data_IF_073021978092
#
_entry.id   IF_073021978092
#
_cell.length_a   1.000
_cell.length_b   1.000
_cell.length_c   1.000
_cell.angle_alpha   90.00
_cell.angle_beta   90.00
_cell.angle_gamma   90.00
#
_symmetry.space_group_name_H-M   'P 1'
#
loop_
_entity.id
_entity.type
_entity.pdbx_description
1 polymer ?
#
# COMPACT_ATOMS: atom_id res chain seq x y z
N UNK A 1 -2.15 6.48 8.90
CA UNK A 1 -3.43 6.58 8.04
C UNK A 1 -4.62 5.75 8.73
N UNK A 2 -5.68 6.65 8.74
CA UNK A 2 -6.77 6.25 9.80
C UNK A 2 -7.53 5.27 9.63
N UNK A 3 -7.81 4.30 10.65
CA UNK A 3 -8.48 2.66 10.47
C UNK A 3 -7.72 1.72 9.97
N UNK A 4 -6.50 2.13 9.54
CA UNK A 4 -5.68 1.08 8.70
C UNK A 4 -4.76 0.23 10.52
N UNK A 5 -5.16 -0.43 11.03
CA UNK A 5 -4.92 -0.83 12.07
C UNK A 5 -3.97 -2.18 11.56
N UNK A 6 -3.11 -2.85 12.35
CA UNK A 6 -2.87 -4.17 11.69
C UNK A 6 -3.56 -5.37 11.63
N UNK A 7 -4.85 -5.34 12.75
CA UNK A 7 -5.65 -6.29 12.82
C UNK A 7 -6.82 -6.34 11.90
N UNK A 8 -7.21 -4.61 11.27
CA UNK A 8 -8.13 -4.58 10.15
C UNK A 8 -7.06 -5.08 8.94
N UNK A 9 -6.02 -4.61 8.83
CA UNK A 9 -5.28 -4.97 7.52
C UNK A 9 -4.77 -6.24 7.27
N UNK A 10 -4.88 -7.29 8.32
CA UNK A 10 -4.69 -8.89 8.28
C UNK A 10 -6.32 -9.04 7.58
N UNK A 11 -7.49 -8.62 8.71
CA UNK A 11 -9.20 -8.90 7.86
C UNK A 11 -9.51 -9.01 6.57
N UNK A 12 -9.04 -7.66 6.28
CA UNK A 12 -8.82 -7.19 4.70
C UNK A 12 -8.31 -8.47 3.68
N UNK A 13 -7.35 -8.39 3.94
CA UNK A 13 -6.00 -9.19 3.46
C UNK A 13 -6.44 -10.51 3.56
N UNK A 14 -7.42 -10.98 4.09
CA UNK A 14 -7.50 -12.63 4.19
C UNK A 14 -6.21 -12.79 4.78
N UNK A 15 -5.32 -12.79 5.69
CA UNK A 15 -3.84 -12.75 5.82
C UNK A 15 -4.30 -13.39 7.56
N UNK A 16 -3.29 -13.94 7.75
CA UNK A 16 -2.96 -14.13 9.23
C UNK A 16 -1.84 -13.70 9.96
N UNK A 17 -2.12 -12.44 11.13
CA UNK A 17 -1.61 -11.86 11.65
C UNK A 17 0.14 -12.31 12.85
N UNK A 18 0.87 -12.50 12.98
CA UNK A 18 1.83 -12.84 13.38
C UNK A 18 2.60 -12.03 14.91
N UNK A 19 2.49 -11.21 15.67
CA UNK A 19 3.11 -10.77 16.42
C UNK A 19 2.49 -10.15 18.07
N UNK A 20 3.17 -9.56 18.54
CA UNK A 20 2.25 -8.74 19.92
C UNK A 20 1.33 -8.54 19.30
N UNK A 21 -0.17 -8.90 20.86
CA UNK A 21 -1.61 -8.71 20.96
C UNK A 21 -1.69 -6.91 20.75
N UNK A 22 -0.70 -6.29 21.66
CA UNK A 22 -0.68 -4.63 21.92
C UNK A 22 -0.54 -4.11 20.16
N UNK A 23 0.29 -4.91 19.41
CA UNK A 23 0.78 -3.91 18.03
C UNK A 23 -0.93 -4.20 16.95
N UNK A 24 -1.42 -4.85 17.45
CA UNK A 24 -2.93 -5.26 16.59
C UNK A 24 -3.33 -4.18 16.10
N UNK A 25 -3.62 -3.50 17.15
CA UNK A 25 -4.25 -1.89 17.19
C UNK A 25 -3.94 -0.84 16.52
N UNK A 26 -2.44 -1.10 16.57
CA UNK A 26 -1.56 0.09 16.25
C UNK A 26 -1.98 0.46 14.61
N UNK A 27 -2.01 1.69 14.00
CA UNK A 27 -2.04 2.19 12.97
C UNK A 27 -1.00 2.11 12.16
N UNK A 28 -0.95 2.12 11.16
CA UNK A 28 -0.05 2.33 10.18
C UNK A 28 0.39 3.62 9.67
N UNK A 29 1.70 4.05 9.58
CA UNK A 29 1.72 4.99 9.15
C UNK A 29 2.01 5.47 7.70
N UNK A 30 2.09 5.26 6.68
CA UNK A 30 2.03 4.52 5.47
C UNK A 30 2.59 3.09 4.99
N UNK A 31 1.97 2.31 3.37
CA UNK A 31 2.22 1.19 3.09
C UNK A 31 3.31 1.49 1.94
N UNK A 32 4.75 1.14 2.29
CA UNK A 32 5.63 0.99 1.48
C UNK A 32 6.00 -0.32 0.76
N UNK A 33 6.44 -0.74 -0.77
CA UNK A 33 6.84 -1.88 -1.50
C UNK A 33 8.09 -1.54 -1.62
N UNK A 34 9.01 -0.32 -1.46
CA UNK A 34 10.31 -0.31 -1.87
C UNK A 34 10.96 0.07 -0.66
N UNK A 35 11.58 -0.53 -0.15
CA UNK A 35 12.51 -1.07 1.28
C UNK A 35 13.43 -0.05 1.73
N UNK A 36 13.44 1.18 0.32
CA UNK A 36 14.40 2.50 0.67
C UNK A 36 13.50 3.20 1.02
N UNK A 37 12.03 3.40 1.08
CA UNK A 37 11.00 4.45 1.83
C UNK A 37 10.79 3.77 3.16
N UNK A 38 11.08 2.89 3.61
CA UNK A 38 10.66 2.14 5.04
C UNK A 38 11.09 3.20 6.15
N UNK A 39 10.21 3.16 6.62
CA UNK A 39 10.01 4.19 8.13
C UNK A 39 9.68 3.51 9.24
N UNK A 40 9.83 4.43 10.48
CA UNK A 40 9.27 4.38 11.83
C UNK A 40 7.63 4.06 11.24
N UNK A 41 6.62 3.20 11.87
CA UNK A 41 5.32 3.24 12.07
C UNK A 41 4.83 2.78 9.78
N UNK A 42 5.79 2.29 9.21
CA UNK A 42 5.53 1.77 7.80
C UNK A 42 5.00 0.33 8.09
N UNK A 43 4.39 0.36 6.89
CA UNK A 43 3.84 -1.20 6.69
C UNK A 43 4.38 -1.65 5.20
N UNK A 44 5.84 -2.31 5.13
CA UNK A 44 6.41 -2.88 4.49
C UNK A 44 5.65 -4.50 3.52
N UNK A 45 5.42 -4.02 2.02
CA UNK A 45 5.02 -5.23 1.20
C UNK A 45 6.02 -5.78 0.42
N UNK A 46 6.30 -7.05 1.20
CA UNK A 46 7.73 -7.98 0.78
C UNK A 46 6.81 -8.76 -0.41
N UNK A 47 6.90 -7.99 -2.06
CA UNK A 47 6.92 -8.54 -2.96
C UNK A 47 7.87 -9.19 -3.73
N UNK A 48 7.93 -10.56 -4.09
CA UNK A 48 8.89 -11.24 -4.76
C UNK A 48 8.61 -10.90 -6.17
N UNK A 49 9.66 -10.44 -7.12
CA UNK A 49 10.03 -10.10 -7.85
C UNK A 49 10.97 -11.15 -8.78
N UNK A 50 10.68 -11.24 -10.29
CA UNK A 50 11.54 -11.73 -11.19
C UNK A 50 13.20 -11.59 -10.84
N UNK A 51 13.42 -10.18 -10.45
CA UNK A 51 15.09 -10.02 -10.51
C UNK A 51 15.20 -10.07 -8.95
N UNK A 52 14.78 -9.25 -7.75
CA UNK A 52 14.88 -9.28 -6.77
C UNK A 52 13.26 -9.95 -5.90
N UNK A 53 13.76 -10.38 -4.71
CA UNK A 53 12.53 -10.97 -4.33
C UNK A 53 12.47 -9.62 -2.94
N UNK A 54 11.24 -9.59 -2.50
CA UNK A 54 11.51 -8.13 -1.69
C UNK A 54 11.50 -8.95 0.03
N UNK A 55 11.11 -10.37 -0.08
CA UNK A 55 11.54 -10.80 1.46
C UNK A 55 12.54 -10.89 1.86
N UNK A 56 13.80 -10.65 0.56
CA UNK A 56 15.46 -10.38 1.18
C UNK A 56 15.57 -8.92 2.17
N UNK A 57 14.63 -7.96 1.65
CA UNK A 57 14.55 -6.82 2.47
C UNK A 57 13.82 -6.80 3.89
N UNK A 58 12.86 -7.69 4.60
CA UNK A 58 12.85 -7.83 5.58
C UNK A 58 13.40 -7.51 6.96
N UNK A 59 14.48 -7.77 7.00
CA UNK A 59 15.24 -7.32 8.08
C UNK A 59 15.80 -5.87 8.11
N UNK A 60 15.91 -5.55 6.77
CA UNK A 60 16.71 -4.08 6.49
C UNK A 60 15.22 -3.65 6.96
N UNK A 61 14.49 -3.60 6.83
CA UNK A 61 13.00 -2.80 6.97
C UNK A 61 12.71 -2.19 8.40
N UNK A 62 12.54 -3.56 9.04
CA UNK A 62 12.51 -3.97 10.33
C UNK A 62 13.34 -3.29 11.26
N UNK A 63 14.98 -3.25 10.46
CA UNK A 63 15.92 -2.25 11.18
C UNK A 63 16.10 -0.87 11.01
N UNK A 64 14.89 -0.26 10.35
CA UNK A 64 14.31 1.06 10.16
C UNK A 64 13.55 1.70 10.50
N UNK A 65 12.85 0.86 11.44
CA UNK A 65 11.78 1.24 11.94
C UNK A 65 10.13 0.55 11.77
N UNK A 66 10.30 -0.27 10.64
CA UNK A 66 9.01 -0.86 9.97
C UNK A 66 8.11 -1.40 10.96
N UNK A 67 6.61 -0.97 11.27
CA UNK A 67 5.84 -1.62 12.79
C UNK A 67 5.35 -2.90 12.14
N UNK A 68 5.22 -3.15 10.88
CA UNK A 68 4.90 -4.44 10.56
C UNK A 68 5.48 -4.71 9.10
N UNK A 69 5.58 -6.08 8.73
CA UNK A 69 5.38 -6.51 6.81
C UNK A 69 4.79 -7.62 6.73
N UNK A 70 4.13 -7.53 5.13
CA UNK A 70 3.27 -8.38 4.43
C UNK A 70 4.28 -9.46 3.83
N UNK A 71 4.29 -10.76 4.30
CA UNK A 71 4.77 -11.79 3.59
C UNK A 71 4.17 -13.01 2.82
N UNK A 72 4.44 -13.34 1.71
CA UNK A 72 3.77 -14.77 1.01
C UNK A 72 4.74 -15.42 1.49
N UNK A 73 5.57 -15.60 2.71
CA UNK A 73 6.58 -16.60 3.10
C UNK A 73 6.39 -16.79 4.82
N UNK A 74 6.03 -17.91 4.92
CA UNK A 74 5.99 -17.68 6.57
C UNK A 74 7.28 -17.58 7.56
N UNK A 75 7.67 -16.49 8.19
CA UNK A 75 8.78 -16.39 8.82
C UNK A 75 9.04 -16.73 10.07
N UNK A 76 10.00 -17.77 10.05
CA UNK A 76 10.71 -18.48 11.41
C UNK A 76 10.61 -17.53 12.64
N UNK A 77 11.86 -16.79 12.08
CA UNK A 77 12.24 -15.75 13.29
C UNK A 77 11.94 -14.20 12.41
N UNK A 78 10.65 -13.91 13.14
CA UNK A 78 10.24 -12.72 12.34
C UNK A 78 11.06 -11.26 12.85
N UNK A 79 12.16 -10.40 13.04
CA UNK A 79 11.94 -9.37 13.09
C UNK A 79 11.27 -8.17 13.47
N UNK A 80 9.84 -8.31 12.83
CA UNK A 80 9.14 -7.43 13.42
C UNK A 80 7.98 -8.24 13.17
N UNK A 81 6.86 -8.03 13.43
CA UNK A 81 5.47 -8.51 13.39
C UNK A 81 5.06 -8.68 11.86
N UNK A 82 4.26 -9.69 11.79
CA UNK A 82 4.01 -9.36 10.02
C UNK A 82 2.41 -9.97 9.90
N UNK A 83 2.15 -9.91 8.49
CA UNK A 83 0.64 -10.42 7.86
C UNK A 83 1.61 -11.36 6.89
N UNK A 84 0.58 -12.77 7.31
CA UNK A 84 0.94 -13.64 5.76
C UNK A 84 -0.11 -13.99 5.16
N UNK A 85 0.28 -14.11 4.00
CA UNK A 85 -1.16 -13.54 3.12
C UNK A 85 -0.60 -14.45 2.02
N UNK A 86 -1.67 -15.44 1.00
CA UNK A 86 -1.00 -15.91 -0.24
C UNK A 86 -0.63 -14.86 -1.11
N UNK A 87 -1.01 -13.96 -1.35
CA UNK A 87 -0.65 -13.17 -2.66
C UNK A 87 -0.33 -11.62 -2.27
N UNK A 88 0.87 -11.05 -2.16
CA UNK A 88 1.45 -9.46 -1.83
C UNK A 88 0.72 -8.32 -2.95
N UNK A 89 0.08 -9.18 -4.35
CA UNK A 89 -0.37 -8.00 -5.24
C UNK A 89 -1.75 -7.79 -4.79
N UNK A 90 -2.52 -8.91 -4.39
CA UNK A 90 -4.00 -9.21 -3.78
C UNK A 90 -4.04 -8.33 -3.02
N UNK A 91 -2.99 -8.49 -1.39
CA UNK A 91 -3.32 -7.49 -0.55
C UNK A 91 -3.29 -6.03 -0.53
N UNK A 92 -2.27 -5.59 -1.42
CA UNK A 92 -2.46 -4.08 -1.69
C UNK A 92 -3.63 -3.80 -2.16
N UNK A 93 -4.10 -4.68 -3.46
CA UNK A 93 -5.32 -4.27 -4.02
C UNK A 93 -6.76 -4.27 -2.56
N UNK A 94 -6.59 -5.16 -1.77
CA UNK A 94 -7.37 -5.38 -1.15
C UNK A 94 -7.57 -4.05 -0.22
N UNK A 95 -6.03 -3.75 0.49
CA UNK A 95 -6.05 -2.72 1.44
C UNK A 95 -6.32 -1.09 0.40
N UNK A 96 -6.00 -0.95 -0.68
CA UNK A 96 -6.40 0.23 -1.16
C UNK A 96 -7.59 0.83 -1.41
N UNK A 97 -8.65 -0.69 -1.99
CA UNK A 97 -10.20 -0.70 -1.80
C UNK A 97 -10.74 -0.67 -0.58
N UNK A 98 -10.61 -1.14 0.32
CA UNK A 98 -10.49 -0.67 1.87
C UNK A 98 -10.59 0.58 1.96
N UNK A 99 -9.18 1.20 2.34
CA UNK A 99 -8.65 2.70 2.77
C UNK A 99 -9.56 4.12 1.18
N UNK A 100 -9.85 3.47 0.43
CA UNK A 100 -10.70 4.42 -0.40
C UNK A 100 -12.29 3.85 -0.25
N UNK A 101 -12.88 3.13 0.24
CA UNK A 101 -14.40 3.31 0.95
C UNK A 101 -14.66 3.84 1.70
N UNK A 102 -13.51 4.16 2.90
CA UNK A 102 -13.36 5.20 3.67
C UNK A 102 -13.43 6.58 3.93
N UNK A 103 -12.52 6.71 2.19
CA UNK A 103 -12.02 8.56 2.27
C UNK A 103 -13.40 9.13 2.31
N UNK A 104 -14.47 8.49 1.05
CA UNK A 104 -15.98 8.71 0.54
C UNK A 104 -15.59 9.99 0.18
N UNK A 105 -14.60 10.11 -1.02
CA UNK A 105 -14.10 10.89 -2.24
C UNK A 105 -14.86 10.84 -3.57
N UNK A 106 -15.22 11.61 -4.04
CA UNK A 106 -15.28 11.43 -6.17
C UNK A 106 -13.83 10.96 -6.46
N UNK A 107 -14.20 9.91 -7.31
CA UNK A 107 -12.62 9.09 -7.86
C UNK A 107 -13.31 9.73 -9.60
N UNK A 108 -12.42 10.28 -10.49
CA UNK A 108 -12.57 10.05 -11.55
C UNK A 108 -11.60 9.18 -12.23
N UNK A 109 -12.21 7.88 -13.29
CA UNK A 109 -11.74 6.72 -13.48
C UNK A 109 -10.92 7.20 -14.92
N UNK A 110 -9.81 6.99 -15.85
CA UNK A 110 -10.01 8.08 -17.06
C UNK A 110 -9.26 6.45 -17.90
N UNK A 111 -10.15 5.52 -18.42
CA UNK A 111 -9.97 4.36 -20.02
C UNK A 111 -9.87 5.30 -21.03
N UNK A 112 -9.22 3.78 -22.28
CA UNK A 112 -8.56 4.73 -23.47
C UNK A 112 -7.01 4.06 -23.37
N UNK A 113 -7.07 4.08 -24.84
CA UNK A 113 -5.75 3.18 -25.48
C UNK A 113 -4.96 4.71 -25.31
N UNK A 114 -5.18 5.99 -26.19
CA UNK A 114 -4.48 7.22 -26.45
C UNK A 114 -5.21 8.41 -25.25
N UNK A 115 -4.29 9.68 -25.04
CA UNK A 115 -4.77 10.49 -24.30
C UNK A 115 -4.92 10.86 -23.36
N UNK A 116 -5.05 9.24 -22.67
CA UNK A 116 -5.45 9.28 -20.73
C UNK A 116 -4.56 10.36 -19.99
N UNK A 117 -3.39 10.55 -20.31
CA UNK A 117 -2.44 11.76 -19.57
C UNK A 117 -3.00 13.06 -19.86
N UNK A 118 -3.13 13.00 -21.36
CA UNK A 118 -3.52 14.45 -21.30
C UNK A 118 -4.91 14.77 -20.80
N UNK A 119 -5.74 13.80 -20.66
CA UNK A 119 -7.12 13.87 -20.16
C UNK A 119 -7.13 13.90 -18.69
N UNK A 120 -6.60 13.42 -18.04
CA UNK A 120 -5.99 13.51 -16.56
C UNK A 120 -5.43 14.72 -16.55
N UNK A 121 -4.95 15.26 -17.03
CA UNK A 121 -4.02 16.67 -16.50
C UNK A 121 -4.96 17.76 -17.19
N UNK A 122 -6.06 17.88 -17.82
CA UNK A 122 -7.03 19.23 -18.25
C UNK A 122 -8.32 18.52 -16.93
N UNK A 123 -8.46 17.56 -16.94
CA UNK A 123 -9.83 17.52 -15.45
C UNK A 123 -9.01 17.86 -14.70
N UNK A 124 -7.94 17.85 -14.27
CA UNK A 124 -6.74 17.95 -13.27
C UNK A 124 -7.24 19.12 -12.60
N UNK A 125 -6.53 20.27 -13.75
CA UNK A 125 -6.48 21.25 -13.70
C UNK A 125 -7.95 22.46 -14.07
N UNK A 126 -8.69 21.82 -14.28
CA UNK A 126 -10.34 22.66 -14.21
C UNK A 126 -11.01 21.58 -12.77
N UNK A 127 -11.07 20.87 -12.22
CA UNK A 127 -10.93 20.59 -10.71
C UNK A 127 -10.12 21.24 -9.77
N UNK A 128 -8.83 21.66 -9.78
CA UNK A 128 -8.02 22.27 -8.75
C UNK A 128 -8.62 23.87 -8.51
N UNK A 129 -9.52 24.29 -9.67
CA UNK A 129 -10.11 25.95 -9.36
C UNK A 129 -10.92 25.65 -8.72
N UNK A 130 -11.32 24.39 -8.01
CA UNK A 130 -12.71 24.67 -7.15
C UNK A 130 -12.36 23.45 -5.27
N UNK A 131 -11.42 22.44 -5.87
CA UNK A 131 -11.36 21.79 -5.27
C UNK A 131 -10.16 21.22 -4.72
N UNK A 132 -9.64 20.70 -3.91
CA UNK A 132 -8.13 19.89 -3.48
C UNK A 132 -7.98 18.58 -4.55
N UNK A 133 -6.96 18.71 -5.12
CA UNK A 133 -7.02 17.72 -6.76
C UNK A 133 -5.69 16.42 -6.51
N UNK A 134 -5.81 15.11 -5.99
CA UNK A 134 -4.88 14.58 -6.23
C UNK A 134 -5.16 14.32 -7.64
N UNK A 135 -3.85 13.68 -8.06
CA UNK A 135 -3.95 12.89 -9.83
C UNK A 135 -2.60 12.03 -9.68
N UNK A 136 -2.89 10.94 -10.12
CA UNK A 136 -1.68 9.84 -10.44
C UNK A 136 -0.36 10.91 -10.83
N UNK A 137 0.84 10.55 -10.47
CA UNK A 137 1.98 11.02 -11.02
C UNK A 137 2.27 10.51 -12.65
N UNK A 138 2.93 10.93 -13.91
CA UNK A 138 2.42 11.11 -15.49
C UNK A 138 3.34 9.24 -15.57
N UNK A 139 3.99 8.69 -15.52
CA UNK A 139 4.22 7.33 -15.49
C UNK A 139 3.69 6.31 -14.67
N UNK A 140 2.95 6.42 -13.67
CA UNK A 140 2.34 5.00 -13.03
C UNK A 140 1.29 4.20 -13.89
N UNK A 141 1.45 4.05 -14.85
CA UNK A 141 0.33 3.16 -15.38
C UNK A 141 0.33 1.44 -14.99
N UNK A 142 0.85 0.82 -13.98
CA UNK A 142 0.97 0.38 -13.87
C UNK A 142 0.19 -0.46 -12.52
N UNK A 143 -0.37 -1.77 -12.34
CA UNK A 143 -1.27 -2.34 -11.07
C UNK A 143 -0.75 -1.24 -9.67
N UNK A 144 0.26 -1.13 -9.66
CA UNK A 144 0.93 -0.33 -8.30
C UNK A 144 0.83 1.19 -8.70
N UNK A 145 0.55 1.80 -9.82
CA UNK A 145 0.87 2.80 -9.84
C UNK A 145 -0.99 3.47 -9.54
N UNK A 146 -1.26 2.56 -10.49
CA UNK A 146 -3.04 3.30 -10.65
C UNK A 146 -3.66 3.20 -9.08
N UNK A 147 -2.84 2.68 -8.06
CA UNK A 147 -3.44 2.44 -6.41
C UNK A 147 -2.61 3.49 -5.60
N UNK A 148 -1.34 3.83 -5.90
CA UNK A 148 -0.96 4.58 -5.02
C UNK A 148 -1.30 6.15 -5.15
N UNK A 149 -2.33 6.48 -6.09
CA UNK A 149 -2.81 7.85 -6.44
C UNK A 149 -3.78 7.91 -5.66
N UNK A 150 -4.62 7.02 -5.08
CA UNK A 150 -5.33 7.19 -4.38
C UNK A 150 -5.45 7.85 -3.11
N UNK A 151 -5.51 9.19 -2.93
CA UNK A 151 -5.48 9.95 -1.56
C UNK A 151 -5.96 11.09 -1.47
#
# INVERSE_FOLDING_TARGET
MKNMTLAHIAEVCGGTYFGPEEKKTEEVADIVTDSRKAGEGSLFVAIPGERVDGHKFIPNVASQGALAVISEQKLETPPCPYILVKDSMEAIKAMAEYYMQQLNIPVVGITGSVGKTSTKETIASVLAQKYRVLKTDANFNNELGDRKSVV
#
